data_IF_527772096125
#
_entry.id   IF_527772096125
#
_cell.length_a   1.000
_cell.length_b   1.000
_cell.length_c   1.000
_cell.angle_alpha   90.00
_cell.angle_beta   90.00
_cell.angle_gamma   90.00
#
_symmetry.space_group_name_H-M   'P 1'
#
loop_
_entity.id
_entity.type
_entity.pdbx_description
1 polymer ?
#
# COMPACT_ATOMS: atom_id res chain seq x y z
N UNK A 1 -15.92 -50.15 -6.58
CA UNK A 1 -16.42 -48.96 -5.63
C UNK A 1 -14.91 -47.92 -5.10
N UNK A 2 -14.31 -48.87 -4.28
CA UNK A 2 -13.28 -48.03 -3.60
C UNK A 2 -12.40 -46.84 -4.54
N UNK A 3 -11.62 -47.28 -5.69
CA UNK A 3 -10.83 -46.76 -6.21
C UNK A 3 -11.77 -44.80 -6.88
N UNK A 4 -13.05 -45.06 -7.29
CA UNK A 4 -13.90 -43.99 -7.50
C UNK A 4 -13.89 -43.29 -6.33
N UNK A 5 -13.57 -43.57 -5.02
CA UNK A 5 -14.18 -42.99 -3.56
C UNK A 5 -12.21 -42.04 -3.39
N UNK A 6 -10.98 -43.10 -4.01
CA UNK A 6 -9.81 -42.99 -3.82
C UNK A 6 -9.96 -40.96 -4.82
N UNK A 7 -10.09 -41.42 -6.10
CA UNK A 7 -9.72 -40.23 -6.51
C UNK A 7 -10.84 -39.14 -6.78
N UNK A 8 -11.97 -39.35 -6.24
CA UNK A 8 -12.95 -38.09 -5.93
C UNK A 8 -12.01 -37.50 -4.40
N UNK A 9 -11.52 -37.82 -3.33
CA UNK A 9 -10.89 -37.52 -2.21
C UNK A 9 -9.63 -36.81 -2.49
N UNK A 10 -8.63 -37.41 -3.28
CA UNK A 10 -7.70 -37.11 -4.13
C UNK A 10 -8.11 -35.64 -5.18
N UNK A 11 -9.06 -35.79 -5.98
CA UNK A 11 -9.40 -33.83 -6.55
C UNK A 11 -10.29 -33.13 -5.69
N UNK A 12 -10.94 -33.48 -4.41
CA UNK A 12 -11.23 -32.66 -3.56
C UNK A 12 -10.09 -32.21 -2.30
N UNK A 13 -8.93 -32.76 -2.34
CA UNK A 13 -7.64 -32.55 -1.78
C UNK A 13 -6.66 -31.35 -2.26
N UNK A 14 -7.24 -31.74 -3.53
CA UNK A 14 -6.35 -31.14 -4.84
C UNK A 14 -6.81 -29.54 -4.44
N UNK A 15 -8.25 -29.58 -4.64
CA UNK A 15 -9.04 -28.39 -4.80
C UNK A 15 -8.77 -27.58 -3.59
N UNK A 16 -8.34 -28.26 -2.50
CA UNK A 16 -8.29 -27.88 -1.06
C UNK A 16 -7.00 -26.95 -1.14
N UNK A 17 -6.08 -27.51 -1.31
CA UNK A 17 -4.76 -27.09 -1.64
C UNK A 17 -4.41 -25.70 -2.82
N UNK A 18 -5.55 -25.94 -3.70
CA UNK A 18 -5.06 -24.73 -4.52
C UNK A 18 -6.04 -23.29 -3.88
N UNK A 19 -6.73 -23.82 -2.92
CA UNK A 19 -7.82 -22.36 -2.51
C UNK A 19 -7.04 -22.06 -1.28
N UNK A 20 -5.95 -22.85 -0.86
CA UNK A 20 -5.02 -22.41 0.33
C UNK A 20 -4.22 -21.29 -0.31
N UNK A 21 -4.13 -20.56 -0.46
CA UNK A 21 -3.41 -19.42 -1.09
C UNK A 21 -3.28 -18.66 0.22
N UNK A 22 -1.71 -19.22 1.20
CA UNK A 22 -1.29 -18.41 1.93
C UNK A 22 -1.08 -16.89 1.66
N UNK A 23 -1.97 -15.80 2.16
CA UNK A 23 -1.23 -14.84 2.29
C UNK A 23 -0.24 -14.54 2.58
N UNK A 24 0.85 -14.65 1.48
CA UNK A 24 1.75 -14.68 1.67
C UNK A 24 2.24 -13.07 1.91
N UNK A 25 2.15 -12.16 3.02
CA UNK A 25 2.60 -10.75 3.20
C UNK A 25 4.14 -10.11 2.60
N UNK A 26 3.64 -9.08 1.61
CA UNK A 26 4.83 -9.02 1.05
C UNK A 26 5.70 -8.23 1.75
N UNK A 27 7.06 -8.79 2.12
CA UNK A 27 8.22 -8.10 2.64
C UNK A 27 8.83 -7.01 2.03
N UNK A 28 9.36 -5.63 3.04
CA UNK A 28 9.41 -4.83 2.21
C UNK A 28 10.58 -4.01 3.06
N UNK A 29 12.16 -3.81 2.91
CA UNK A 29 12.83 -3.59 3.70
C UNK A 29 13.33 -1.90 3.08
N UNK A 30 12.83 -1.02 3.81
CA UNK A 30 13.38 0.69 3.75
C UNK A 30 14.53 0.91 3.38
N UNK A 31 15.09 1.80 3.03
CA UNK A 31 16.21 2.18 2.54
C UNK A 31 16.68 2.85 4.13
N UNK A 32 18.14 2.53 4.51
CA UNK A 32 18.49 3.77 5.06
C UNK A 32 19.33 4.59 4.03
N UNK A 33 18.95 6.01 5.21
CA UNK A 33 19.41 7.51 4.68
C UNK A 33 20.51 8.23 5.49
N UNK A 34 21.43 8.31 5.53
CA UNK A 34 22.30 9.51 5.84
C UNK A 34 21.98 10.87 5.94
N UNK A 35 20.89 11.42 4.66
CA UNK A 35 20.67 12.81 4.29
C UNK A 35 19.18 12.49 4.29
N UNK A 36 18.91 12.98 5.00
CA UNK A 36 17.21 12.82 5.46
C UNK A 36 16.49 13.74 4.24
N UNK A 37 15.43 13.76 3.35
CA UNK A 37 14.76 14.12 2.65
C UNK A 37 14.12 15.39 3.36
N UNK A 38 13.83 16.39 2.79
CA UNK A 38 12.58 17.90 3.09
C UNK A 38 11.59 17.52 2.67
N UNK A 39 10.46 17.56 3.73
CA UNK A 39 8.88 17.04 3.61
C UNK A 39 8.39 18.20 2.68
N UNK A 40 8.53 18.27 1.48
CA UNK A 40 7.77 19.68 0.76
C UNK A 40 6.93 19.09 -0.63
N UNK A 41 6.80 17.61 -0.81
CA UNK A 41 6.25 16.82 -1.57
C UNK A 41 6.63 16.88 -2.42
N UNK A 42 7.63 17.29 -3.40
CA UNK A 42 8.59 16.91 -4.24
C UNK A 42 9.47 15.78 -3.99
N UNK A 43 9.48 14.65 -4.63
CA UNK A 43 10.59 13.74 -5.04
C UNK A 43 12.14 13.98 -5.68
N UNK A 44 12.84 15.17 -5.63
CA UNK A 44 13.85 15.54 -6.45
C UNK A 44 15.00 15.24 -5.36
N UNK A 45 15.08 15.06 -4.28
CA UNK A 45 16.34 14.92 -3.22
C UNK A 45 17.08 13.75 -3.87
N UNK A 46 18.42 13.51 -3.68
CA UNK A 46 19.53 12.31 -4.32
C UNK A 46 19.10 11.36 -2.99
N UNK A 47 18.71 11.48 -1.74
CA UNK A 47 18.07 10.47 -0.80
C UNK A 47 16.65 9.56 -1.51
N UNK A 48 15.51 10.19 -1.81
CA UNK A 48 14.84 9.65 -2.47
C UNK A 48 15.24 8.44 -3.69
N UNK A 49 15.75 9.00 -5.05
CA UNK A 49 16.41 7.82 -5.89
C UNK A 49 16.96 7.16 -5.49
N UNK A 50 17.57 7.01 -4.03
CA UNK A 50 17.72 5.69 -3.57
C UNK A 50 16.85 4.91 -3.03
N UNK A 51 15.76 5.28 -2.50
CA UNK A 51 14.66 4.68 -1.58
C UNK A 51 14.29 3.69 -2.55
N UNK A 52 13.61 2.18 -1.66
CA UNK A 52 13.16 1.25 -1.83
C UNK A 52 12.03 1.91 -2.38
N UNK A 53 11.22 1.29 -3.61
CA UNK A 53 9.97 1.46 -4.51
C UNK A 53 9.39 -0.01 -4.46
N UNK A 54 8.39 0.91 -4.19
CA UNK A 54 6.89 -0.32 -4.27
C UNK A 54 6.05 0.50 -5.01
N UNK A 55 6.23 -0.78 -6.40
CA UNK A 55 4.76 -0.16 -7.47
C UNK A 55 3.61 -1.57 -8.21
N UNK A 56 3.92 -2.66 -7.12
CA UNK A 56 3.03 -3.58 -7.72
C UNK A 56 1.76 -3.60 -6.86
N UNK A 57 1.19 -2.27 -6.74
CA UNK A 57 -0.06 -2.53 -6.12
C UNK A 57 -1.05 -2.92 -6.69
N UNK A 58 -2.07 -3.42 -6.16
CA UNK A 58 -3.39 -4.29 -6.30
C UNK A 58 -4.94 -3.59 -6.20
N UNK A 59 -5.56 -3.95 -6.90
CA UNK A 59 -6.89 -3.43 -6.28
C UNK A 59 -7.41 -3.82 -4.92
N UNK A 60 -7.95 -3.11 -4.35
CA UNK A 60 -8.62 -3.31 -3.06
C UNK A 60 -10.20 -3.60 -4.15
N UNK A 61 -11.26 -2.71 -4.35
CA UNK A 61 -12.33 -2.27 -4.82
C UNK A 61 -12.38 -1.69 -6.33
N UNK A 62 -13.38 -2.16 -7.25
CA UNK A 62 -14.42 -3.45 -7.29
C UNK A 62 -14.14 -4.68 -6.87
N UNK A 63 -12.81 -5.04 -7.59
CA UNK A 63 -12.13 -6.51 -7.70
C UNK A 63 -11.33 -6.60 -7.00
N UNK A 64 -11.31 -6.91 -5.53
CA UNK A 64 -9.82 -7.35 -5.20
C UNK A 64 -9.05 -8.12 -5.28
N UNK A 65 -7.72 -7.73 -5.34
CA UNK A 65 -6.37 -8.54 -6.55
C UNK A 65 -6.15 -8.36 -8.07
N UNK A 66 -7.07 -7.83 -7.98
CA UNK A 66 -7.30 -7.41 -9.44
C UNK A 66 -5.84 -6.79 -9.91
N UNK A 67 -5.16 -6.41 -11.22
CA UNK A 67 -4.52 -5.65 -11.17
C UNK A 67 -5.06 -4.05 -11.86
N UNK A 68 -4.20 -3.25 -11.06
CA UNK A 68 -4.72 -1.52 -11.28
C UNK A 68 -4.12 -0.65 -12.42
N UNK A 69 -5.05 -0.23 -13.43
CA UNK A 69 -4.45 0.46 -14.70
C UNK A 69 -3.77 2.11 -14.06
N UNK A 70 -4.10 2.58 -12.84
CA UNK A 70 -3.52 3.30 -12.42
C UNK A 70 -2.06 2.80 -11.29
N UNK A 71 -1.15 3.34 -12.47
CA UNK A 71 0.16 3.53 -12.10
C UNK A 71 0.50 4.34 -10.41
N UNK A 72 1.23 3.66 -9.50
CA UNK A 72 1.72 4.50 -7.78
C UNK A 72 2.65 3.64 -7.42
N UNK A 73 3.90 5.07 -7.45
CA UNK A 73 5.43 4.60 -6.90
C UNK A 73 4.82 4.67 -5.82
N UNK A 74 5.58 4.06 -4.08
CA UNK A 74 5.72 4.15 -3.13
C UNK A 74 7.00 4.55 -2.90
N UNK A 75 7.40 5.45 -2.12
CA UNK A 75 9.04 5.33 -1.79
C UNK A 75 9.26 5.18 -0.56
N UNK A 76 10.28 4.47 -0.04
CA UNK A 76 10.09 4.09 1.55
C UNK A 76 12.03 4.18 1.93
N UNK A 77 12.17 5.52 2.61
CA UNK A 77 13.16 5.62 3.61
C UNK A 77 13.33 5.45 5.03
N UNK A 78 14.58 5.46 5.67
CA UNK A 78 14.68 5.79 6.99
C UNK A 78 15.87 5.91 7.75
N UNK A 79 15.56 6.95 8.97
CA UNK A 79 17.27 7.07 9.30
C UNK A 79 17.04 6.50 10.82
N UNK A 80 17.69 7.11 11.92
CA UNK A 80 17.83 7.02 13.12
C UNK A 80 16.23 6.77 14.32
N UNK A 81 15.50 8.11 13.48
CA UNK A 81 14.49 8.35 14.32
C UNK A 81 12.92 8.24 13.43
N UNK A 82 13.43 8.48 12.16
CA UNK A 82 12.12 8.47 11.15
C UNK A 82 11.99 7.34 10.45
N UNK A 83 10.72 7.56 9.51
CA UNK A 83 10.41 6.32 8.42
C UNK A 83 10.34 7.91 7.63
N UNK A 84 10.14 7.58 6.43
CA UNK A 84 9.82 8.31 5.45
C UNK A 84 9.42 7.82 3.96
N UNK A 85 8.14 8.21 3.80
CA UNK A 85 6.92 7.57 2.68
C UNK A 85 6.71 8.66 1.76
N UNK A 86 7.15 8.64 0.32
CA UNK A 86 6.86 9.07 -0.18
C UNK A 86 5.22 8.66 -1.81
N UNK A 87 4.54 9.69 -2.10
CA UNK A 87 3.74 8.69 -2.97
C UNK A 87 3.89 9.89 -4.20
N UNK A 88 3.78 9.05 -5.62
CA UNK A 88 3.44 9.63 -6.58
C UNK A 88 2.72 8.62 -7.21
N UNK A 89 1.46 9.39 -7.20
CA UNK A 89 0.09 8.35 -8.05
C UNK A 89 -0.10 9.67 -9.34
N UNK A 90 -0.21 8.58 -10.33
CA UNK A 90 -0.17 8.40 -11.53
C UNK A 90 -1.97 8.72 -11.83
N UNK A 91 -2.43 9.85 -12.22
CA UNK A 91 -3.30 10.24 -12.47
C UNK A 91 -3.79 10.90 -13.48
N UNK A 92 -4.06 10.02 -14.57
CA UNK A 92 -4.49 10.47 -16.08
C UNK A 92 -5.90 12.10 -16.29
N UNK A 93 -6.84 12.09 -15.46
CA UNK A 93 -7.62 12.90 -15.27
C UNK A 93 -7.85 13.59 -14.26
N UNK A 94 -6.75 14.52 -14.35
CA UNK A 94 -6.11 15.86 -13.17
C UNK A 94 -7.35 16.52 -13.13
N UNK A 95 -8.19 16.60 -14.15
CA UNK A 95 -9.48 17.22 -14.16
C UNK A 95 -10.36 17.22 -13.44
N UNK A 96 -10.50 15.79 -12.32
CA UNK A 96 -11.27 15.41 -11.49
C UNK A 96 -10.46 14.72 -10.39
N UNK A 97 -9.33 15.57 -10.03
CA UNK A 97 -8.47 15.19 -8.81
C UNK A 97 -9.62 15.82 -7.35
N UNK A 98 -10.26 14.95 -6.98
CA UNK A 98 -10.64 15.31 -5.17
C UNK A 98 -10.24 16.02 -4.36
N UNK A 99 -10.09 17.49 -3.57
CA UNK A 99 -9.12 17.80 -2.44
C UNK A 99 -9.82 18.98 -1.95
N UNK A 100 -11.09 18.48 -1.43
CA UNK A 100 -11.94 19.54 -0.91
C UNK A 100 -11.59 20.05 0.40
N UNK A 101 -11.57 18.98 1.09
CA UNK A 101 -11.08 19.14 2.75
C UNK A 101 -9.66 19.80 2.70
N UNK A 102 -9.77 20.05 3.83
CA UNK A 102 -8.52 21.80 4.18
C UNK A 102 -8.63 21.67 6.31
N UNK A 103 -9.88 21.10 6.51
CA UNK A 103 -9.55 21.23 8.36
C UNK A 103 -8.71 19.60 8.60
N UNK A 104 -7.73 19.66 9.09
CA UNK A 104 -6.97 18.63 9.88
C UNK A 104 -8.07 17.66 10.83
N UNK A 105 -7.98 16.45 10.76
CA UNK A 105 -8.62 15.42 11.53
C UNK A 105 -10.42 14.91 11.40
N UNK A 106 -10.13 15.92 10.06
CA UNK A 106 -11.72 16.07 9.41
C UNK A 106 -11.97 14.63 8.29
N UNK A 107 -12.92 13.85 7.83
CA UNK A 107 -13.04 12.87 7.30
C UNK A 107 -13.20 13.33 5.36
N UNK A 108 -12.48 12.55 5.02
CA UNK A 108 -11.91 13.14 3.33
C UNK A 108 -11.82 11.92 2.75
N UNK A 109 -12.92 10.89 3.21
CA UNK A 109 -13.26 9.43 2.21
C UNK A 109 -13.62 9.46 0.84
N UNK A 110 -14.09 10.87 0.36
CA UNK A 110 -14.53 11.49 -0.95
C UNK A 110 -13.32 12.04 -1.44
N UNK A 111 -12.40 12.78 -0.99
CA UNK A 111 -10.99 13.03 -1.80
C UNK A 111 -10.59 11.87 -2.19
N UNK A 112 -9.52 12.39 -2.69
CA UNK A 112 -7.93 11.17 -3.75
C UNK A 112 -7.23 11.67 -2.48
N UNK A 113 -6.96 10.32 -1.56
CA UNK A 113 -6.03 10.42 -0.83
C UNK A 113 -5.24 8.96 -1.02
N UNK A 114 -4.12 8.98 0.44
CA UNK A 114 -2.98 8.05 0.15
C UNK A 114 -3.18 7.82 2.27
N UNK A 115 -2.72 6.46 2.25
CA UNK A 115 -2.62 6.08 3.63
C UNK A 115 -1.66 4.96 3.54
N UNK A 116 -1.08 5.83 5.07
CA UNK A 116 0.32 4.46 5.79
C UNK A 116 -1.03 3.79 6.69
N UNK A 117 -0.91 2.47 7.41
CA UNK A 117 -1.42 2.12 8.18
C UNK A 117 0.07 0.84 9.11
N UNK A 118 0.43 1.29 10.46
CA UNK A 118 1.46 1.00 10.63
C UNK A 118 1.20 0.38 12.20
N UNK A 119 0.99 -1.47 11.85
CA UNK A 119 1.06 -2.03 13.25
C UNK A 119 2.02 -2.45 13.76
N UNK A 120 2.47 -1.37 14.99
CA UNK A 120 4.17 -1.46 15.44
C UNK A 120 4.47 -2.98 16.13
N UNK A 121 3.10 -3.43 16.66
CA UNK A 121 3.83 -4.54 17.71
C UNK A 121 3.15 -6.16 16.64
N UNK A 122 2.92 -5.68 15.64
CA UNK A 122 2.18 -7.13 14.73
C UNK A 122 1.25 -7.90 15.38
N UNK A 123 0.70 -7.35 15.98
CA UNK A 123 -0.76 -8.43 16.52
C UNK A 123 -2.11 -8.13 16.33
N UNK A 124 -1.63 -7.65 14.81
CA UNK A 124 -3.14 -7.52 13.61
C UNK A 124 -4.12 -7.06 14.27
N UNK A 125 -4.05 -5.96 15.42
CA UNK A 125 -5.30 -5.57 15.97
C UNK A 125 -5.79 -4.29 16.22
N UNK A 126 -4.53 -3.31 16.43
CA UNK A 126 -4.32 -2.11 16.26
C UNK A 126 -3.14 -1.62 15.74
N UNK A 127 -3.12 -0.16 14.70
CA UNK A 127 -2.69 0.10 13.82
C UNK A 127 -2.03 1.75 14.39
N UNK A 128 -0.97 2.49 13.95
CA UNK A 128 -1.41 3.93 13.91
C UNK A 128 -1.63 4.27 12.27
N UNK A 129 -2.32 5.31 12.01
CA UNK A 129 -3.17 5.59 10.60
C UNK A 129 -2.84 6.75 10.38
N UNK A 130 -1.79 6.92 9.22
CA UNK A 130 -1.44 8.24 8.64
C UNK A 130 -2.20 8.18 6.94
N UNK A 131 -3.42 9.40 7.06
CA UNK A 131 -3.81 9.72 5.70
C UNK A 131 -3.63 11.21 5.15
N UNK A 132 -2.81 11.04 4.14
CA UNK A 132 -3.38 12.74 3.43
C UNK A 132 -4.24 12.86 2.26
N UNK A 133 -4.67 13.90 2.05
CA UNK A 133 -5.07 14.51 0.64
C UNK A 133 -4.24 14.59 -0.32
N UNK A 134 -4.67 15.58 -1.66
CA UNK A 134 -3.86 15.87 -2.27
C UNK A 134 -3.39 17.58 -1.89
N UNK A 135 -3.86 18.05 -1.22
CA UNK A 135 -3.42 19.59 -0.27
C UNK A 135 -2.96 19.89 0.53
N UNK A 136 -2.72 18.45 0.99
CA UNK A 136 -1.69 17.87 1.93
C UNK A 136 -2.69 18.17 3.63
N UNK A 137 -4.13 18.32 3.63
CA UNK A 137 -4.82 18.05 4.98
C UNK A 137 -5.07 16.43 5.34
N UNK A 138 -4.06 16.23 6.61
CA UNK A 138 -4.33 15.33 7.56
C UNK A 138 -5.24 14.64 8.59
N UNK A 139 -5.70 13.66 8.47
CA UNK A 139 -6.56 12.49 9.77
C UNK A 139 -5.12 12.50 10.64
#
# INVERSE_FOLDING_TARGET
MIHKITILILCLLAIYLTYAEDSEFKVVSPKWTDSPPIIDGQLDEASWQLATIINDFVQHEPTAGAPTELKTNVYLLYDENQLYVGFECYKPDMDKLMANETRRDSRFFLDDYVAVYLDTYLDLRDCYGFELNALGTQT
#
